data_IF_487921350498
#
_entry.id   IF_487921350498
#
_cell.length_a   1.000
_cell.length_b   1.000
_cell.length_c   1.000
_cell.angle_alpha   90.00
_cell.angle_beta   90.00
_cell.angle_gamma   90.00
#
_symmetry.space_group_name_H-M   'P 1'
#
loop_
_entity.id
_entity.type
_entity.pdbx_description
1 polymer ?
#
# COMPACT_ATOMS: atom_id res chain seq x y z
N UNK A 1 -11.30 -28.07 -18.46
CA UNK A 1 -9.81 -27.65 -18.41
C UNK A 1 -9.84 -26.67 -19.69
N UNK A 2 -9.17 -25.21 -19.88
CA UNK A 2 -9.28 -24.68 -20.74
C UNK A 2 -7.44 -24.95 -21.45
N UNK A 3 -8.06 -24.83 -22.72
CA UNK A 3 -7.10 -25.25 -23.61
C UNK A 3 -5.50 -24.30 -23.67
N UNK A 4 -4.79 -23.90 -23.18
CA UNK A 4 -3.52 -23.27 -22.88
C UNK A 4 -2.87 -23.45 -24.37
N UNK A 5 -2.64 -23.66 -25.26
CA UNK A 5 -1.41 -24.17 -26.32
C UNK A 5 -2.23 -23.92 -27.39
N UNK A 6 -1.93 -23.26 -28.65
CA UNK A 6 -2.43 -23.53 -29.93
C UNK A 6 -1.44 -22.90 -30.84
N UNK A 7 -2.29 -23.49 -32.24
CA UNK A 7 -1.11 -23.62 -33.38
C UNK A 7 -1.51 -22.28 -34.03
N UNK A 8 -0.63 -21.60 -34.30
CA UNK A 8 -1.40 -20.04 -35.14
C UNK A 8 -0.67 -20.48 -36.61
N UNK A 9 -0.97 -20.03 -38.01
CA UNK A 9 -0.84 -20.39 -39.24
C UNK A 9 0.06 -21.36 -39.81
N UNK A 10 -0.16 -22.67 -38.94
CA UNK A 10 0.58 -24.04 -38.94
C UNK A 10 1.51 -24.29 -38.71
N UNK A 11 2.20 -23.33 -38.07
CA UNK A 11 3.42 -23.23 -38.31
C UNK A 11 4.27 -22.64 -37.01
N UNK A 12 3.19 -21.89 -36.08
CA UNK A 12 3.38 -20.58 -34.48
C UNK A 12 3.12 -21.80 -33.57
N UNK A 13 3.63 -22.32 -32.60
CA UNK A 13 3.03 -22.53 -31.22
C UNK A 13 2.61 -21.54 -30.29
N UNK A 14 2.38 -20.87 -30.47
CA UNK A 14 1.52 -20.40 -28.79
C UNK A 14 1.15 -20.44 -27.78
N UNK A 15 1.59 -20.26 -26.34
CA UNK A 15 1.58 -21.19 -25.17
C UNK A 15 0.93 -19.36 -24.49
N UNK A 16 -0.49 -19.67 -23.77
CA UNK A 16 -0.99 -18.79 -23.16
C UNK A 16 -0.75 -18.89 -21.29
N UNK A 17 -0.44 -18.36 -20.42
CA UNK A 17 0.09 -18.16 -19.13
C UNK A 17 1.20 -19.36 -19.26
N UNK A 18 2.28 -18.87 -19.33
CA UNK A 18 3.79 -19.52 -19.26
C UNK A 18 3.40 -20.06 -17.88
N UNK A 19 4.05 -21.14 -18.05
CA UNK A 19 4.59 -21.55 -16.15
C UNK A 19 6.39 -22.30 -16.61
N UNK A 20 6.94 -22.84 -15.21
CA UNK A 20 8.01 -23.48 -15.03
C UNK A 20 7.70 -25.15 -16.14
N UNK A 21 6.43 -25.83 -15.75
CA UNK A 21 6.41 -27.26 -16.30
C UNK A 21 6.39 -27.05 -17.97
N UNK A 22 5.72 -25.67 -18.44
CA UNK A 22 6.10 -25.35 -20.19
C UNK A 22 6.99 -25.41 -20.28
N UNK A 23 8.69 -25.30 -20.14
CA UNK A 23 10.03 -25.68 -20.11
C UNK A 23 10.34 -26.74 -20.48
N UNK A 24 11.29 -26.84 -21.56
CA UNK A 24 11.71 -27.90 -22.74
C UNK A 24 11.75 -27.65 -24.15
N UNK A 25 11.92 -28.82 -24.66
CA UNK A 25 12.56 -28.79 -26.13
C UNK A 25 11.44 -29.30 -26.69
N UNK A 26 10.72 -28.70 -27.80
CA UNK A 26 9.93 -28.90 -28.78
C UNK A 26 10.12 -29.24 -30.25
N UNK A 27 9.48 -29.79 -30.53
CA UNK A 27 9.76 -29.96 -32.20
C UNK A 27 8.91 -29.68 -33.04
N UNK A 28 9.22 -28.52 -33.97
CA UNK A 28 8.44 -28.44 -34.79
C UNK A 28 8.60 -29.48 -36.06
N UNK A 29 7.36 -30.39 -37.00
CA UNK A 29 7.56 -30.93 -37.77
C UNK A 29 6.74 -30.69 -39.39
N UNK A 30 7.32 -30.63 -40.44
CA UNK A 30 6.30 -29.82 -41.51
C UNK A 30 6.96 -31.16 -42.93
N UNK A 31 5.77 -31.68 -42.81
CA UNK A 31 6.17 -32.65 -44.17
C UNK A 31 7.27 -34.06 -43.18
N UNK A 32 8.44 -33.96 -43.90
CA UNK A 32 9.74 -34.30 -43.76
C UNK A 32 10.58 -33.64 -42.74
N UNK A 33 10.44 -32.31 -42.78
CA UNK A 33 11.33 -31.18 -41.97
C UNK A 33 11.34 -31.69 -40.81
N UNK A 34 12.07 -31.86 -39.56
CA UNK A 34 12.29 -31.73 -38.05
C UNK A 34 13.14 -30.29 -37.72
N UNK A 35 12.34 -29.30 -37.05
CA UNK A 35 13.48 -28.66 -36.69
C UNK A 35 12.64 -28.44 -34.66
N UNK A 36 13.97 -28.14 -34.01
CA UNK A 36 13.99 -28.08 -32.63
C UNK A 36 13.96 -27.11 -32.32
N UNK A 37 13.42 -26.22 -31.18
CA UNK A 37 12.92 -25.01 -30.30
C UNK A 37 13.17 -25.52 -29.13
N UNK A 38 13.69 -24.49 -28.20
CA UNK A 38 14.16 -24.60 -26.68
C UNK A 38 13.10 -23.61 -25.96
N UNK A 39 11.83 -24.11 -25.20
CA UNK A 39 11.38 -22.75 -24.50
C UNK A 39 12.06 -22.92 -23.40
N UNK A 40 12.32 -21.71 -22.86
CA UNK A 40 13.66 -21.70 -21.19
C UNK A 40 12.30 -20.86 -20.65
N UNK A 41 12.07 -20.90 -19.28
CA UNK A 41 10.94 -20.52 -18.30
C UNK A 41 11.97 -19.67 -17.17
N UNK A 42 12.65 -18.73 -17.42
CA UNK A 42 12.99 -17.65 -16.15
C UNK A 42 12.19 -17.05 -14.99
N UNK A 43 12.60 -17.23 -13.60
CA UNK A 43 11.91 -15.99 -12.77
C UNK A 43 13.05 -15.53 -12.57
N UNK A 44 13.07 -13.59 -12.11
CA UNK A 44 14.18 -13.31 -11.00
C UNK A 44 13.05 -12.54 -9.78
N UNK A 45 14.39 -12.74 -9.21
CA UNK A 45 13.53 -12.54 -7.55
C UNK A 45 14.47 -11.94 -6.61
N UNK A 46 14.26 -10.99 -5.73
CA UNK A 46 15.33 -10.66 -4.75
C UNK A 46 14.21 -10.46 -3.09
N UNK A 47 15.46 -11.18 -2.35
CA UNK A 47 14.82 -10.83 -1.08
C UNK A 47 15.87 -9.72 0.21
N UNK A 48 15.48 -9.41 0.75
CA UNK A 48 14.24 -9.12 0.99
C UNK A 48 13.35 -8.46 0.07
N UNK A 49 12.15 -8.42 0.06
CA UNK A 49 11.44 -7.04 -0.81
C UNK A 49 12.15 -5.71 -0.89
N UNK A 50 12.08 -5.12 -2.13
CA UNK A 50 13.01 -3.93 -2.40
C UNK A 50 11.81 -2.63 -1.17
N UNK A 51 12.20 -1.51 -1.05
CA UNK A 51 13.66 -1.05 -1.17
C UNK A 51 14.34 -1.50 0.05
N UNK A 52 16.00 -1.93 -0.84
CA UNK A 52 16.92 -2.43 0.37
C UNK A 52 17.61 -1.29 1.17
N UNK A 53 18.02 -1.47 2.07
CA UNK A 53 18.74 -0.99 3.08
C UNK A 53 20.54 -0.68 2.96
N UNK A 54 21.39 0.70 3.09
CA UNK A 54 22.34 0.39 2.99
C UNK A 54 22.96 -0.27 3.99
N UNK A 55 23.72 -0.93 4.03
CA UNK A 55 24.50 -1.64 4.72
C UNK A 55 24.18 -3.18 5.63
N UNK A 56 22.51 -3.32 4.84
CA UNK A 56 22.28 -4.56 4.49
C UNK A 56 22.64 -5.44 4.15
N UNK A 57 21.76 -6.71 4.30
CA UNK A 57 21.91 -7.81 3.19
C UNK A 57 20.96 -8.06 1.90
N UNK A 58 20.62 -8.36 1.05
CA UNK A 58 19.40 -8.87 0.08
C UNK A 58 20.44 -10.14 -0.71
N UNK A 59 20.07 -10.80 -1.18
CA UNK A 59 20.00 -12.03 -1.92
C UNK A 59 19.21 -11.92 -3.02
N UNK A 60 19.24 -11.71 -4.37
CA UNK A 60 19.24 -12.20 -5.80
C UNK A 60 19.04 -13.99 -6.06
N UNK A 61 17.90 -13.83 -6.95
CA UNK A 61 17.89 -15.27 -7.19
C UNK A 61 17.28 -15.64 -8.84
N UNK A 62 17.62 -16.09 -9.92
CA UNK A 62 17.20 -16.63 -11.44
C UNK A 62 16.67 -18.07 -11.18
N UNK A 63 15.77 -18.14 -11.19
CA UNK A 63 15.47 -19.63 -11.17
C UNK A 63 15.06 -19.81 -12.40
N UNK A 64 15.47 -20.66 -13.27
CA UNK A 64 15.46 -21.08 -14.41
C UNK A 64 15.13 -22.53 -14.31
N UNK A 65 13.83 -22.96 -15.19
CA UNK A 65 13.10 -24.40 -15.65
C UNK A 65 14.15 -24.02 -17.41
N UNK A 66 14.48 -25.62 -17.60
CA UNK A 66 14.70 -26.10 -19.01
C UNK A 66 16.06 -25.74 -18.97
N UNK A 67 16.78 -25.32 -18.37
CA UNK A 67 18.31 -25.21 -18.87
C UNK A 67 18.78 -26.21 -19.91
N UNK A 68 19.81 -26.16 -20.15
CA UNK A 68 20.68 -27.52 -21.03
C UNK A 68 21.90 -27.07 -20.74
N UNK A 69 22.65 -28.42 -21.19
CA UNK A 69 23.76 -28.75 -20.75
C UNK A 69 25.20 -27.75 -21.47
N UNK A 70 25.52 -27.29 -20.56
CA UNK A 70 27.36 -26.12 -21.30
C UNK A 70 26.62 -24.73 -20.79
N UNK A 71 25.23 -24.42 -20.71
CA UNK A 71 24.23 -23.60 -20.89
C UNK A 71 24.54 -23.01 -19.21
N UNK A 72 25.01 -21.36 -18.99
CA UNK A 72 25.10 -20.94 -17.74
C UNK A 72 24.52 -19.94 -17.54
N UNK A 73 23.81 -19.75 -16.90
CA UNK A 73 22.96 -17.92 -15.99
C UNK A 73 23.94 -17.16 -15.08
N UNK A 74 24.06 -16.02 -15.86
CA UNK A 74 24.75 -15.14 -14.83
C UNK A 74 23.88 -13.37 -14.76
N UNK A 75 24.30 -13.30 -13.62
CA UNK A 75 23.59 -11.55 -13.03
C UNK A 75 24.09 -10.41 -13.70
N UNK A 76 24.14 -9.43 -14.77
CA UNK A 76 24.59 -8.16 -15.00
C UNK A 76 23.62 -7.38 -13.72
N UNK A 77 24.72 -6.38 -13.04
CA UNK A 77 24.21 -5.37 -12.49
C UNK A 77 24.37 -3.94 -13.23
N UNK A 78 24.40 -3.43 -12.48
CA UNK A 78 24.23 -1.93 -12.88
C UNK A 78 25.73 -0.93 -12.57
N UNK A 79 26.49 -0.72 -13.27
CA UNK A 79 27.43 -0.57 -13.97
C UNK A 79 28.38 -1.56 -14.95
N UNK A 80 27.77 -2.36 -15.26
CA UNK A 80 27.75 -3.92 -16.08
C UNK A 80 29.20 -4.51 -15.38
N UNK A 81 28.67 -4.81 -13.75
CA UNK A 81 29.38 -5.50 -12.78
C UNK A 81 28.30 -7.04 -13.51
N UNK A 82 29.18 -7.82 -13.69
CA UNK A 82 28.83 -9.01 -14.09
C UNK A 82 29.10 -10.50 -12.98
N UNK A 83 28.03 -11.43 -12.39
CA UNK A 83 28.17 -12.60 -11.85
C UNK A 83 27.56 -13.49 -12.35
N UNK A 84 29.10 -14.50 -12.44
CA UNK A 84 28.51 -16.01 -12.80
C UNK A 84 27.68 -16.99 -11.95
N UNK A 85 26.81 -16.11 -11.36
CA UNK A 85 25.95 -17.11 -11.07
C UNK A 85 24.49 -17.02 -11.31
N UNK A 86 23.29 -18.03 -10.81
CA UNK A 86 22.11 -18.18 -10.48
C UNK A 86 21.64 -17.12 -9.37
N UNK A 87 22.48 -17.26 -8.23
CA UNK A 87 21.98 -16.02 -7.05
C UNK A 87 23.09 -15.84 -6.64
N UNK A 88 23.19 -14.17 -6.37
CA UNK A 88 24.11 -13.14 -5.79
C UNK A 88 23.64 -12.78 -4.45
N UNK A 89 24.57 -12.97 -3.37
CA UNK A 89 24.40 -12.27 -2.34
C UNK A 89 25.01 -11.14 -2.28
N UNK A 90 24.78 -10.27 -1.90
CA UNK A 90 24.77 -8.55 -1.80
C UNK A 90 24.55 -8.50 -0.36
N UNK A 91 26.08 -7.80 0.67
CA UNK A 91 26.20 -8.01 1.85
C UNK A 91 27.62 -7.18 2.44
N UNK A 92 28.06 -6.00 2.37
CA UNK A 92 27.05 -5.10 2.50
C UNK A 92 26.25 -4.52 1.29
N UNK A 93 24.94 -4.39 1.31
CA UNK A 93 23.78 -3.13 0.11
C UNK A 93 24.90 -2.31 0.21
N UNK A 94 25.27 -1.70 -0.82
CA UNK A 94 25.61 -0.45 -1.49
C UNK A 94 24.94 0.52 -2.28
N UNK A 95 24.99 1.61 -2.04
CA UNK A 95 24.48 2.30 -3.22
C UNK A 95 24.52 2.10 -4.41
N UNK A 96 25.69 1.79 -5.32
CA UNK A 96 25.86 1.36 -6.28
C UNK A 96 25.02 -0.04 -7.04
N UNK A 97 24.47 -0.78 -6.38
CA UNK A 97 23.61 -1.71 -5.94
C UNK A 97 22.14 -1.45 -6.30
N UNK A 98 21.46 0.13 -6.22
CA UNK A 98 20.53 0.72 -6.37
C UNK A 98 20.82 0.81 -8.43
N UNK A 99 19.84 -0.01 -8.94
CA UNK A 99 19.15 -0.15 -10.66
C UNK A 99 18.67 -1.19 -11.07
N UNK A 100 18.28 -1.50 -12.82
CA UNK A 100 18.20 -2.56 -13.17
C UNK A 100 19.17 -3.68 -12.76
N UNK A 101 18.99 -4.89 -12.49
CA UNK A 101 19.42 -6.00 -12.61
C UNK A 101 19.00 -7.02 -13.25
N UNK A 102 19.82 -8.04 -14.09
CA UNK A 102 19.53 -8.20 -15.54
C UNK A 102 20.29 -10.12 -15.41
N UNK A 103 18.82 -10.87 -15.67
CA UNK A 103 19.27 -12.23 -15.60
C UNK A 103 19.53 -12.57 -16.91
N UNK A 104 20.70 -13.30 -17.55
CA UNK A 104 21.16 -13.52 -18.73
C UNK A 104 21.69 -15.10 -19.03
N UNK A 105 21.29 -15.66 -20.32
CA UNK A 105 21.90 -16.79 -20.48
C UNK A 105 22.78 -17.14 -21.37
N UNK A 106 23.61 -18.18 -21.20
CA UNK A 106 24.86 -18.38 -22.22
C UNK A 106 24.71 -19.30 -22.82
N UNK A 107 24.89 -19.67 -23.84
CA UNK A 107 25.44 -19.01 -24.89
C UNK A 107 24.65 -18.38 -25.61
N UNK A 108 23.34 -18.35 -25.07
CA UNK A 108 22.04 -18.03 -26.45
C UNK A 108 21.88 -16.53 -26.39
N UNK A 109 22.91 -15.82 -25.41
CA UNK A 109 23.16 -14.91 -25.48
C UNK A 109 21.58 -13.82 -24.86
N UNK A 110 20.83 -14.61 -24.26
CA UNK A 110 19.53 -14.13 -24.30
C UNK A 110 19.30 -13.76 -23.16
N UNK A 111 19.23 -12.49 -22.36
CA UNK A 111 17.92 -11.64 -21.62
C UNK A 111 16.64 -12.11 -21.24
N UNK A 112 16.76 -12.93 -20.40
CA UNK A 112 15.27 -13.50 -20.17
C UNK A 112 14.37 -12.27 -19.02
N UNK A 113 14.85 -11.98 -17.69
CA UNK A 113 14.43 -11.26 -16.77
C UNK A 113 15.61 -10.12 -16.51
N UNK A 114 14.57 -9.00 -16.07
CA UNK A 114 15.20 -7.79 -15.20
C UNK A 114 14.27 -7.70 -13.46
N UNK A 115 15.06 -7.09 -13.15
CA UNK A 115 14.59 -6.79 -11.24
C UNK A 115 15.29 -5.44 -11.53
N UNK A 116 14.27 -4.60 -10.50
CA UNK A 116 14.53 -3.17 -10.48
C UNK A 116 14.98 -3.01 -9.05
N UNK A 117 16.24 -3.04 -8.24
CA UNK A 117 16.30 -3.02 -7.04
C UNK A 117 16.73 -0.95 -6.65
N UNK A 118 15.99 -0.91 -5.93
CA UNK A 118 16.13 0.59 -4.90
C UNK A 118 16.86 0.33 -3.73
N UNK A 119 17.61 1.36 -3.64
CA UNK A 119 18.62 0.95 -2.19
C UNK A 119 18.13 2.50 -1.44
N UNK A 120 17.57 2.65 -0.38
CA UNK A 120 17.57 3.43 0.55
C UNK A 120 19.13 3.76 1.52
N UNK A 121 19.96 4.80 1.63
CA UNK A 121 20.38 5.28 2.28
C UNK A 121 20.17 5.43 3.51
N UNK A 122 20.85 5.45 4.82
CA UNK A 122 20.56 5.44 6.08
C UNK A 122 21.13 6.53 6.68
N UNK A 123 21.19 7.89 6.23
CA UNK A 123 22.06 8.91 7.48
C UNK A 123 21.75 8.14 9.33
N UNK A 124 23.41 7.99 9.31
CA UNK A 124 23.25 7.59 10.56
C UNK A 124 22.44 8.29 11.77
N UNK A 125 21.19 8.17 11.95
CA UNK A 125 20.72 8.08 13.19
C UNK A 125 19.37 7.55 13.75
N UNK A 126 18.78 6.41 13.04
CA UNK A 126 18.10 5.80 13.28
C UNK A 126 18.26 4.34 14.27
N UNK A 127 18.57 5.12 15.59
CA UNK A 127 18.23 4.09 16.80
C UNK A 127 17.31 2.92 16.43
N UNK A 128 17.38 1.97 17.31
CA UNK A 128 16.51 0.76 17.28
C UNK A 128 15.00 1.31 17.41
N UNK A 129 13.88 1.04 16.58
CA UNK A 129 12.33 1.28 16.70
C UNK A 129 11.93 1.13 17.79
N UNK A 130 12.36 1.76 19.31
CA UNK A 130 11.38 1.79 20.09
C UNK A 130 9.64 2.81 19.39
N UNK A 131 8.57 1.84 19.39
CA UNK A 131 7.31 2.63 19.05
C UNK A 131 7.37 4.11 19.60
N UNK A 132 6.77 5.03 18.62
CA UNK A 132 7.15 6.49 19.24
C UNK A 132 5.90 6.60 19.88
N UNK A 133 6.18 6.61 20.97
CA UNK A 133 4.89 7.22 22.70
C UNK A 133 4.52 8.14 22.06
N UNK A 134 3.02 8.25 21.73
CA UNK A 134 2.77 9.26 21.39
C UNK A 134 2.71 10.73 21.33
N UNK A 135 3.07 11.69 20.83
CA UNK A 135 3.11 13.01 21.69
C UNK A 135 1.89 13.45 22.19
N UNK A 136 2.07 13.48 23.78
CA UNK A 136 0.94 13.96 24.94
C UNK A 136 1.29 15.58 24.85
N UNK A 137 1.14 16.26 23.91
CA UNK A 137 0.89 17.63 23.08
C UNK A 137 -0.03 17.43 22.41
N UNK A 138 -1.14 17.08 22.78
CA UNK A 138 -2.33 16.65 21.92
C UNK A 138 -3.87 16.35 22.72
N UNK A 139 -4.09 17.51 23.61
CA UNK A 139 -5.00 17.90 24.52
C UNK A 139 -5.39 18.49 25.38
N UNK A 140 -4.56 19.72 26.02
CA UNK A 140 -5.32 20.71 26.86
C UNK A 140 -6.69 21.04 26.82
N UNK A 141 -7.31 21.34 25.38
CA UNK A 141 -8.51 21.63 25.34
C UNK A 141 -9.62 20.57 25.97
N UNK A 142 -9.33 19.54 25.87
CA UNK A 142 -10.32 18.08 26.61
C UNK A 142 -10.50 18.19 27.91
N UNK A 143 -9.58 19.02 28.17
CA UNK A 143 -10.11 19.42 30.22
C UNK A 143 -10.52 20.43 30.26
N UNK A 144 -10.48 21.42 29.07
CA UNK A 144 -10.68 22.75 28.96
C UNK A 144 -12.44 22.52 28.85
N UNK A 145 -12.81 21.56 27.62
CA UNK A 145 -14.21 20.72 27.94
C UNK A 145 -14.78 20.59 29.01
N UNK A 146 -13.99 19.76 29.39
CA UNK A 146 -14.90 19.30 30.91
C UNK A 146 -15.03 19.92 31.79
N UNK A 147 -14.00 20.64 31.89
CA UNK A 147 -14.07 21.87 33.61
C UNK A 147 -15.72 22.77 32.89
N UNK A 148 -15.60 23.72 31.37
CA UNK A 148 -16.62 24.86 30.87
C UNK A 148 -17.94 24.04 30.91
N UNK A 149 -17.58 22.62 30.37
CA UNK A 149 -19.37 22.13 30.60
C UNK A 149 -19.70 21.98 32.00
N UNK A 150 -19.58 21.65 32.90
CA UNK A 150 -20.00 21.44 33.95
C UNK A 150 -20.42 23.17 35.01
N UNK A 151 -19.54 24.16 34.37
CA UNK A 151 -20.51 25.04 34.99
C UNK A 151 -21.36 25.76 34.56
N UNK A 152 -21.34 25.25 33.15
CA UNK A 152 -22.93 26.18 32.10
C UNK A 152 -23.84 25.33 32.55
N UNK A 153 -23.56 23.83 32.71
CA UNK A 153 -25.00 23.05 33.30
C UNK A 153 -24.99 23.17 34.61
N UNK A 154 -24.66 23.55 35.84
CA UNK A 154 -24.61 23.87 36.83
C UNK A 154 -25.37 25.11 37.09
N UNK A 155 -25.17 26.66 36.53
CA UNK A 155 -25.85 27.79 35.99
C UNK A 155 -27.13 27.19 35.47
N UNK A 156 -27.25 26.66 34.57
CA UNK A 156 -28.61 25.99 33.82
C UNK A 156 -29.39 25.83 35.08
N UNK A 157 -29.13 24.92 35.79
CA UNK A 157 -30.39 23.89 36.86
C UNK A 157 -29.82 25.05 38.11
N UNK A 158 -29.39 25.24 38.38
CA UNK A 158 -29.85 26.81 39.20
C UNK A 158 -30.67 27.80 38.83
N UNK A 159 -30.61 27.86 37.46
CA UNK A 159 -31.87 28.81 36.69
C UNK A 159 -33.31 28.44 36.82
N UNK A 160 -33.18 26.85 36.82
CA UNK A 160 -34.23 26.20 36.69
C UNK A 160 -35.03 26.07 38.04
N UNK A 161 -34.18 25.66 38.98
CA UNK A 161 -34.63 25.72 40.55
C UNK A 161 -34.56 27.13 40.81
N UNK A 162 -34.29 28.06 40.31
CA UNK A 162 -34.91 29.52 40.61
C UNK A 162 -36.07 29.89 39.73
N UNK A 163 -36.25 29.39 39.00
CA UNK A 163 -37.45 29.91 38.36
C UNK A 163 -38.47 28.97 38.71
N UNK A 164 -38.34 27.99 39.33
CA UNK A 164 -39.18 27.13 39.76
C UNK A 164 -39.68 27.43 41.34
N UNK A 165 -38.75 27.99 41.89
CA UNK A 165 -38.90 28.62 43.16
C UNK A 165 -39.87 29.63 42.68
N UNK A 166 -39.47 30.47 42.12
CA UNK A 166 -40.53 32.19 41.52
C UNK A 166 -41.70 31.80 41.28
N UNK A 167 -41.57 30.62 40.80
CA UNK A 167 -43.06 30.17 39.98
C UNK A 167 -44.09 29.52 40.91
N UNK A 168 -43.32 28.80 41.79
CA UNK A 168 -44.04 28.74 43.08
C UNK A 168 -44.30 29.58 44.33
N UNK A 169 -43.45 30.43 44.01
CA UNK A 169 -43.94 31.65 44.98
C UNK A 169 -45.30 32.72 44.11
N UNK A 170 -45.44 32.59 42.97
CA UNK A 170 -46.80 32.77 42.51
C UNK A 170 -47.70 32.14 42.29
N UNK A 171 -47.82 31.06 42.88
CA UNK A 171 -48.93 30.22 43.39
C UNK A 171 -49.43 30.37 44.62
N UNK A 172 -49.27 31.41 45.30
CA UNK A 172 -49.64 31.95 46.66
C UNK A 172 -50.02 33.31 46.41
N UNK A 173 -51.12 33.51 45.21
CA UNK A 173 -51.53 34.63 45.71
C UNK A 173 -53.58 35.25 45.24
N UNK A 174 -54.24 35.49 45.32
CA UNK A 174 -55.79 35.27 44.85
C UNK A 174 -56.34 37.03 45.10
N UNK A 175 -57.34 37.71 44.32
CA UNK A 175 -57.81 38.31 44.55
C UNK A 175 -57.28 39.73 43.84
N UNK A 176 -58.53 40.85 43.83
CA UNK A 176 -58.16 41.36 41.96
C UNK A 176 -58.42 42.96 42.70
N UNK A 177 -57.22 43.79 41.70
CA UNK A 177 -57.73 45.20 41.02
C UNK A 177 -56.42 45.54 39.76
N UNK A 178 -56.74 46.02 38.66
CA UNK A 178 -58.23 46.52 38.05
C UNK A 178 -57.39 47.31 37.27
N UNK A 179 -58.44 47.80 35.95
CA UNK A 179 -58.41 48.31 34.33
C UNK A 179 -57.38 48.22 33.45
N UNK A 180 -57.29 47.57 32.52
CA UNK A 180 -57.58 48.63 31.09
C UNK A 180 -56.28 49.31 31.04
N UNK A 181 -55.52 49.21 30.10
CA UNK A 181 -55.81 49.38 28.38
C UNK A 181 -55.02 48.71 27.36
N UNK A 182 -56.16 49.09 26.24
CA UNK A 182 -55.99 48.49 24.78
C UNK A 182 -54.82 49.11 23.99
N UNK A 183 -54.05 47.84 23.51
CA UNK A 183 -53.73 47.69 21.86
C UNK A 183 -53.50 46.68 20.81
N UNK A 184 -54.50 46.06 19.97
CA UNK A 184 -54.57 45.69 18.83
C UNK A 184 -53.74 46.44 17.79
N UNK A 185 -52.99 46.21 16.77
CA UNK A 185 -53.26 45.09 15.57
C UNK A 185 -51.37 44.89 14.69
N UNK A 186 -50.89 43.99 13.96
CA UNK A 186 -51.42 42.55 13.40
C UNK A 186 -50.04 42.21 13.00
N UNK A 187 -49.77 41.11 13.36
CA UNK A 187 -50.18 39.80 12.28
C UNK A 187 -49.93 40.38 10.64
N UNK A 188 -49.15 39.66 9.96
CA UNK A 188 -49.25 38.85 8.99
C UNK A 188 -48.10 37.62 8.61
N UNK A 189 -48.66 36.69 8.03
CA UNK A 189 -47.60 35.55 7.49
C UNK A 189 -48.73 35.14 6.60
N UNK A 190 -48.04 34.74 5.71
CA UNK A 190 -48.46 34.13 4.44
C UNK A 190 -47.66 34.72 2.89
N UNK A 191 -47.44 33.56 2.08
CA UNK A 191 -48.01 32.84 1.98
C UNK A 191 -47.52 31.30 0.97
N UNK A 192 -47.90 30.26 0.99
CA UNK A 192 -47.00 29.04 0.28
C UNK A 192 -47.69 29.07 -1.48
N UNK A 193 -46.54 29.20 -2.11
CA UNK A 193 -46.82 27.74 -3.34
C UNK A 193 -45.72 27.62 -3.91
#
# INVERSE_FOLDING_TARGET
MVKRSRLKHETTLEISGVTRGDAGLFTCKVGRQEEQHRLIVASASVAPPVPLVVGGSAVLRCDVDGLADGWTVQWRGPGGRSHEAATVHLSPVTEQDGGTWECAITPSGKTITDVKIQVRGVNGTQTAQTPPLLPMALSWWVWAAIGGGCVVVLLWVLALIMYNRLSRRKVKTPVQTGFIYRKTTKQTINKSI
#
